data_IF_804592813365
#
_entry.id   IF_804592813365
#
_cell.length_a   1.000
_cell.length_b   1.000
_cell.length_c   1.000
_cell.angle_alpha   90.00
_cell.angle_beta   90.00
_cell.angle_gamma   90.00
#
_symmetry.space_group_name_H-M   'P 1'
#
loop_
_entity.id
_entity.type
_entity.pdbx_description
1 polymer ?
#
# COMPACT_ATOMS: atom_id res chain seq x y z
N UNK A 1 -7.73 8.33 15.06
CA UNK A 1 -7.81 8.99 16.07
C UNK A 1 -8.79 8.76 17.21
N UNK A 2 -8.16 8.42 18.46
CA UNK A 2 -9.29 8.39 19.94
C UNK A 2 -9.87 9.03 21.02
N UNK A 3 -9.83 10.36 20.41
CA UNK A 3 -10.36 11.60 21.17
C UNK A 3 -11.41 12.07 21.03
N UNK A 4 -12.16 11.97 19.50
CA UNK A 4 -13.31 12.45 19.65
C UNK A 4 -13.12 13.56 18.26
N UNK A 5 -11.82 13.97 18.15
CA UNK A 5 -11.79 14.80 17.10
C UNK A 5 -12.17 14.55 15.65
N UNK A 6 -12.44 15.26 14.34
CA UNK A 6 -12.42 15.01 13.52
C UNK A 6 -11.42 14.92 12.77
N UNK A 7 -11.64 13.71 11.53
CA UNK A 7 -10.17 13.35 10.50
C UNK A 7 -9.81 14.40 9.96
N UNK A 8 -8.58 14.77 10.12
CA UNK A 8 -8.08 16.19 8.86
C UNK A 8 -7.79 15.63 7.10
N UNK A 9 -8.77 14.28 6.61
CA UNK A 9 -8.18 13.78 5.67
C UNK A 9 -9.58 12.86 4.94
N UNK A 10 -10.31 13.19 4.28
CA UNK A 10 -11.21 12.24 3.88
C UNK A 10 -10.48 10.59 3.16
N UNK A 11 -11.23 9.96 2.67
CA UNK A 11 -10.91 8.75 2.27
C UNK A 11 -11.96 8.39 0.74
N UNK A 12 -11.04 8.22 -0.22
CA UNK A 12 -12.11 8.01 -1.17
C UNK A 12 -11.76 6.66 -1.75
N UNK A 13 -13.02 6.44 -2.30
CA UNK A 13 -12.97 4.83 -2.96
C UNK A 13 -12.84 4.92 -4.37
N UNK A 14 -11.32 4.35 -4.46
CA UNK A 14 -10.98 4.45 -5.86
C UNK A 14 -11.53 3.29 -7.04
N UNK A 15 -12.58 2.42 -6.37
CA UNK A 15 -12.95 1.77 -7.17
C UNK A 15 -14.53 1.47 -6.64
N UNK A 16 -15.51 0.51 -7.27
CA UNK A 16 -16.86 0.28 -6.78
C UNK A 16 -16.24 -0.51 -5.15
N UNK A 17 -16.80 -0.15 -3.83
CA UNK A 17 -16.44 -0.23 -2.89
C UNK A 17 -17.73 -0.34 -1.82
N UNK A 18 -17.79 -1.49 -1.11
CA UNK A 18 -18.31 -1.90 -0.27
C UNK A 18 -18.30 -1.32 1.42
N UNK A 19 -18.54 -0.86 2.17
CA UNK A 19 -17.67 -0.51 3.63
C UNK A 19 -18.33 -0.63 4.77
N UNK A 20 -17.74 -1.10 5.50
CA UNK A 20 -18.44 -1.84 7.15
C UNK A 20 -18.01 -0.20 7.87
N UNK A 21 -19.16 0.22 8.79
CA UNK A 21 -19.38 1.49 9.14
C UNK A 21 -19.15 1.07 10.75
N UNK A 22 -18.56 1.05 11.80
CA UNK A 22 -18.61 1.07 13.40
C UNK A 22 -18.48 2.11 13.77
N UNK A 23 -18.99 2.62 14.84
CA UNK A 23 -19.05 3.66 16.13
C UNK A 23 -18.44 2.78 17.11
N UNK A 24 -17.86 3.58 18.01
CA UNK A 24 -16.84 3.60 19.26
C UNK A 24 -17.81 2.32 20.17
N UNK A 25 -19.00 3.12 20.26
CA UNK A 25 -19.75 2.83 21.27
C UNK A 25 -20.24 1.22 20.76
N UNK A 26 -20.23 0.55 19.99
CA UNK A 26 -20.54 -0.79 18.77
C UNK A 26 -19.27 -1.59 19.18
N UNK A 27 -18.12 -1.26 18.97
CA UNK A 27 -16.96 -1.62 19.09
C UNK A 27 -17.32 -1.90 20.43
N UNK A 28 -17.13 -0.96 21.68
CA UNK A 28 -17.22 -1.24 23.56
C UNK A 28 -18.01 -2.59 23.44
N UNK A 29 -19.48 -2.53 22.90
CA UNK A 29 -20.56 -3.24 22.92
C UNK A 29 -20.20 -5.19 22.43
N UNK A 30 -19.50 -4.80 21.05
CA UNK A 30 -18.72 -5.91 20.84
C UNK A 30 -18.07 -6.62 21.28
N UNK A 31 -16.53 -5.48 22.41
CA UNK A 31 -15.61 -6.50 23.33
C UNK A 31 -16.46 -6.95 24.61
N UNK A 32 -17.52 -6.42 24.71
CA UNK A 32 -18.34 -6.78 25.92
C UNK A 32 -18.61 -7.95 26.22
N UNK A 33 -19.75 -8.04 25.08
CA UNK A 33 -20.08 -9.47 24.36
C UNK A 33 -19.15 -10.35 24.09
N UNK A 34 -17.87 -10.49 23.89
CA UNK A 34 -16.46 -11.35 22.78
C UNK A 34 -15.42 -10.79 23.33
N UNK A 35 -15.45 -11.28 24.73
CA UNK A 35 -14.04 -10.53 25.72
C UNK A 35 -12.60 -11.17 24.49
N UNK A 36 -12.85 -12.34 24.29
CA UNK A 36 -11.41 -12.16 23.13
C UNK A 36 -11.24 -11.52 22.23
N UNK A 37 -12.27 -11.17 21.77
CA UNK A 37 -12.06 -10.08 20.43
C UNK A 37 -10.97 -9.42 20.64
N UNK A 38 -10.57 -8.43 22.08
CA UNK A 38 -9.55 -7.74 22.08
C UNK A 38 -8.30 -8.07 21.75
N UNK A 39 -7.85 -9.36 22.82
CA UNK A 39 -6.55 -9.99 22.10
C UNK A 39 -6.55 -10.48 20.65
N UNK A 40 -7.64 -10.49 19.80
CA UNK A 40 -7.64 -10.82 18.83
C UNK A 40 -7.18 -9.52 17.97
N UNK A 41 -8.04 -7.81 17.92
CA UNK A 41 -8.03 -6.89 17.73
C UNK A 41 -6.46 -6.36 18.18
N UNK A 42 -5.70 -6.88 19.68
CA UNK A 42 -4.68 -6.36 19.90
C UNK A 42 -3.83 -6.88 19.03
N UNK A 43 -3.48 -8.03 18.44
CA UNK A 43 -2.87 -9.02 17.46
C UNK A 43 -2.89 -8.58 16.22
N UNK A 44 -4.04 -8.50 15.67
CA UNK A 44 -3.79 -7.61 14.25
C UNK A 44 -3.26 -6.32 14.25
N UNK A 45 -3.74 -5.31 15.36
CA UNK A 45 -3.21 -4.08 15.25
C UNK A 45 -1.60 -4.24 14.93
N UNK A 46 -0.94 -5.33 16.05
CA UNK A 46 0.34 -5.38 16.27
C UNK A 46 1.46 -5.54 15.04
N UNK A 47 0.21 -6.14 13.95
CA UNK A 47 0.73 -6.70 12.86
C UNK A 47 0.98 -5.95 11.61
N UNK A 48 -0.52 -5.13 11.98
CA UNK A 48 -0.58 -3.79 11.31
C UNK A 48 0.69 -2.90 11.19
N UNK A 49 0.46 -2.08 12.37
CA UNK A 49 1.92 -1.54 13.10
C UNK A 49 3.06 -1.86 12.63
N UNK A 50 3.31 -3.52 12.46
CA UNK A 50 4.90 -3.94 12.34
C UNK A 50 4.85 -3.54 10.98
N UNK A 51 4.03 -3.20 9.66
CA UNK A 51 3.91 -3.78 8.45
C UNK A 51 3.83 -1.48 7.79
N UNK A 52 3.34 -1.15 8.91
CA UNK A 52 3.33 0.50 8.64
C UNK A 52 4.82 0.98 9.30
N UNK A 53 5.47 0.37 10.19
CA UNK A 53 6.89 0.37 10.17
C UNK A 53 7.63 0.21 9.28
N UNK A 54 7.66 -1.01 8.63
CA UNK A 54 8.46 -1.42 7.57
C UNK A 54 8.39 -0.57 6.30
N UNK A 55 7.52 -0.12 6.11
CA UNK A 55 6.75 0.92 4.98
C UNK A 55 7.21 1.76 5.45
N UNK A 56 7.56 2.61 6.33
CA UNK A 56 7.71 4.13 6.42
C UNK A 56 9.30 4.08 6.66
N UNK A 57 9.92 2.93 6.83
CA UNK A 57 10.89 2.69 7.11
C UNK A 57 11.63 2.17 5.74
N UNK A 58 11.09 1.72 4.36
CA UNK A 58 11.47 1.50 3.10
C UNK A 58 11.46 2.87 2.41
N UNK A 59 10.08 3.88 2.99
CA UNK A 59 10.04 5.19 2.58
C UNK A 59 11.18 5.84 2.45
N UNK A 60 12.13 5.95 3.51
CA UNK A 60 13.02 6.71 4.08
C UNK A 60 14.70 6.17 3.62
N UNK A 61 14.74 4.86 3.19
CA UNK A 61 15.62 4.43 3.11
C UNK A 61 15.86 4.11 1.50
N UNK A 62 14.63 3.31 1.20
CA UNK A 62 15.13 2.95 -0.38
C UNK A 62 14.88 3.66 -1.49
N UNK A 63 15.70 3.84 -2.45
CA UNK A 63 15.18 4.29 -3.77
C UNK A 63 13.89 4.54 -4.58
N UNK A 64 12.81 4.81 -5.05
CA UNK A 64 12.35 4.45 -6.08
C UNK A 64 11.92 3.16 -7.26
N UNK A 65 13.44 3.12 -7.28
CA UNK A 65 13.14 1.43 -7.92
C UNK A 65 12.54 0.35 -6.83
N UNK A 66 13.42 0.61 -5.51
CA UNK A 66 13.24 -0.73 -4.98
C UNK A 66 12.00 -0.48 -4.05
N UNK A 67 11.36 0.75 -3.89
CA UNK A 67 10.14 1.13 -3.52
C UNK A 67 8.85 0.14 -4.75
N UNK A 68 9.28 0.67 -5.96
CA UNK A 68 8.60 0.08 -6.99
C UNK A 68 8.66 -1.93 -6.63
N UNK A 69 9.73 -2.12 -6.75
CA UNK A 69 9.97 -3.26 -6.81
C UNK A 69 9.37 -4.32 -5.76
N UNK A 70 9.67 -3.66 -4.28
CA UNK A 70 9.32 -3.97 -3.54
C UNK A 70 7.54 -3.78 -3.34
N UNK A 71 7.02 -2.59 -3.89
CA UNK A 71 5.00 -2.71 -3.70
C UNK A 71 5.24 -3.60 -5.16
N UNK A 72 5.44 -4.37 -6.22
CA UNK A 72 5.02 -5.20 -6.90
C UNK A 72 5.40 -6.93 -6.54
N UNK A 73 6.16 -7.08 -5.41
CA UNK A 73 6.26 -8.35 -4.60
C UNK A 73 5.08 -8.27 -3.73
N UNK A 74 5.08 -7.55 -3.26
CA UNK A 74 4.08 -7.26 -2.14
C UNK A 74 2.74 -7.06 -2.45
N UNK A 75 2.30 -6.19 -3.26
CA UNK A 75 0.70 -5.92 -3.57
C UNK A 75 0.54 -5.92 -4.82
N UNK A 76 1.00 -7.40 -6.17
CA UNK A 76 0.58 -7.06 -7.29
C UNK A 76 -0.65 -6.82 -8.32
N UNK A 77 -1.64 -6.78 -7.49
CA UNK A 77 -2.50 -6.35 -7.53
C UNK A 77 -3.23 -5.07 -8.00
N UNK A 78 -2.60 -4.07 -7.34
CA UNK A 78 -2.75 -2.40 -6.87
C UNK A 78 -2.27 -1.96 -8.67
N UNK A 79 -1.44 -2.62 -9.13
CA UNK A 79 -0.67 -2.15 -10.50
C UNK A 79 -2.18 -2.02 -11.54
N UNK A 80 -2.97 -2.88 -11.38
CA UNK A 80 -4.41 -3.29 -11.93
C UNK A 80 -5.56 -2.12 -11.79
N UNK A 81 -5.79 -2.08 -10.40
CA UNK A 81 -6.75 -1.00 -9.93
C UNK A 81 -6.49 0.02 -9.51
N UNK A 82 -5.16 0.85 -9.52
CA UNK A 82 -4.68 2.22 -9.36
C UNK A 82 -4.21 2.91 -10.50
N UNK A 83 -4.74 3.92 -10.84
CA UNK A 83 -4.01 4.72 -11.90
C UNK A 83 -2.68 4.69 -11.62
N UNK A 84 -1.72 5.14 -12.76
CA UNK A 84 -0.18 5.02 -12.61
C UNK A 84 0.00 6.43 -11.81
N UNK A 85 -0.78 7.93 -11.76
CA UNK A 85 0.04 9.10 -11.26
C UNK A 85 -0.36 8.64 -9.98
N UNK A 86 -1.09 7.83 -9.04
CA UNK A 86 -1.56 8.00 -7.64
C UNK A 86 -0.32 6.91 -7.29
N UNK A 87 0.24 5.91 -8.00
CA UNK A 87 0.97 4.77 -7.95
C UNK A 87 2.64 5.63 -7.86
N UNK A 88 2.54 7.05 -8.96
CA UNK A 88 3.55 7.47 -9.00
C UNK A 88 3.70 8.55 -7.22
N UNK A 89 2.72 8.77 -7.07
CA UNK A 89 3.05 9.72 -5.33
C UNK A 89 2.95 8.95 -4.29
N UNK A 90 2.74 7.22 -4.64
CA UNK A 90 2.40 6.50 -3.72
C UNK A 90 4.26 6.44 -3.20
N UNK A 91 4.81 5.86 -4.49
CA UNK A 91 6.42 5.26 -4.07
C UNK A 91 7.44 6.85 -4.45
N UNK A 92 7.06 7.90 -4.15
CA UNK A 92 7.78 9.61 -4.06
C UNK A 92 8.17 9.64 -5.24
N UNK A 93 7.69 9.68 -7.01
CA UNK A 93 8.17 9.96 -8.15
C UNK A 93 7.18 10.81 -8.77
N UNK A 94 7.45 11.64 -9.71
CA UNK A 94 7.04 12.49 -10.19
C UNK A 94 6.64 10.90 -12.32
N UNK A 95 5.01 11.19 -12.17
CA UNK A 95 4.73 9.95 -12.85
C UNK A 95 5.65 10.05 -14.35
N UNK A 96 6.62 10.55 -14.66
CA UNK A 96 7.34 10.66 -15.62
C UNK A 96 8.69 9.21 -15.37
N UNK A 97 9.01 9.95 -14.12
CA UNK A 97 9.96 9.11 -13.63
C UNK A 97 9.42 7.35 -13.14
N UNK A 98 8.20 7.33 -12.82
CA UNK A 98 7.44 6.08 -12.52
C UNK A 98 7.40 5.03 -13.80
N UNK A 99 7.20 5.93 -14.88
CA UNK A 99 7.29 5.48 -16.50
C UNK A 99 9.00 4.81 -17.11
N UNK A 100 10.21 6.00 -16.84
CA UNK A 100 11.18 5.43 -16.63
C UNK A 100 11.85 4.09 -16.18
N UNK A 101 10.93 4.38 -14.53
CA UNK A 101 11.46 2.89 -13.78
C UNK A 101 11.05 1.44 -14.23
N UNK A 102 9.74 1.68 -14.86
CA UNK A 102 9.12 0.75 -15.47
C UNK A 102 9.84 -0.14 -16.78
N UNK A 103 10.12 0.99 -17.59
CA UNK A 103 10.87 0.60 -18.79
C UNK A 103 12.15 0.17 -18.86
N UNK A 104 13.08 0.53 -17.65
CA UNK A 104 14.39 -0.08 -17.27
C UNK A 104 14.14 -1.18 -16.69
N UNK A 105 13.13 -1.40 -16.05
CA UNK A 105 12.69 -2.81 -15.34
C UNK A 105 12.30 -4.26 -16.43
N UNK A 106 11.49 -3.90 -17.48
CA UNK A 106 11.08 -4.26 -18.53
C UNK A 106 12.54 -4.91 -19.12
N UNK A 107 13.68 -3.97 -19.52
CA UNK A 107 14.33 -3.92 -20.35
C UNK A 107 15.68 -5.37 -19.55
N UNK A 108 15.83 -4.87 -18.97
CA UNK A 108 16.51 -5.68 -17.98
C UNK A 108 16.12 -7.38 -17.67
N UNK A 109 15.45 -7.47 -18.46
CA UNK A 109 14.70 -9.27 -18.44
C UNK A 109 14.66 -9.88 -19.71
N UNK A 110 14.97 -9.18 -20.84
CA UNK A 110 14.63 -9.22 -21.97
C UNK A 110 16.53 -9.93 -22.34
N UNK A 111 16.66 -11.11 -23.23
CA UNK A 111 18.27 -11.33 -23.59
C UNK A 111 18.13 -10.43 -24.80
N UNK A 112 19.05 -9.85 -24.35
CA UNK A 112 19.93 -9.34 -25.97
C UNK A 112 20.41 -10.24 -26.55
N UNK A 113 19.33 -10.03 -27.60
CA UNK A 113 19.97 -10.57 -29.08
C UNK A 113 20.73 -9.98 -29.88
N UNK A 114 21.57 -10.52 -30.10
CA UNK A 114 22.91 -10.29 -30.99
C UNK A 114 22.28 -9.93 -32.39
N UNK A 115 22.86 -8.62 -32.14
CA UNK A 115 22.36 -7.60 -33.63
C UNK A 115 23.26 -8.58 -34.99
N UNK A 116 23.67 -9.65 -35.17
CA UNK A 116 24.46 -9.68 -36.13
C UNK A 116 23.70 -10.97 -37.13
N UNK A 117 22.52 -11.12 -37.15
CA UNK A 117 21.73 -11.91 -37.82
C UNK A 117 20.53 -10.98 -38.81
N UNK A 118 21.10 -10.99 -39.46
CA UNK A 118 20.14 -9.67 -40.89
C UNK A 118 21.46 -10.33 -41.79
#
# INVERSE_FOLDING_TARGET
MMNGTPADHFLVCAEDTTVVVGTEQREQDLYRRFPRFESISRRVMQKVLAEQQERFASYLTDGPEQRYLKLSKTRPEIFQRIPQYQLASYIDVKPESLSRIRKRIATRGKPVTPRWKA
#
